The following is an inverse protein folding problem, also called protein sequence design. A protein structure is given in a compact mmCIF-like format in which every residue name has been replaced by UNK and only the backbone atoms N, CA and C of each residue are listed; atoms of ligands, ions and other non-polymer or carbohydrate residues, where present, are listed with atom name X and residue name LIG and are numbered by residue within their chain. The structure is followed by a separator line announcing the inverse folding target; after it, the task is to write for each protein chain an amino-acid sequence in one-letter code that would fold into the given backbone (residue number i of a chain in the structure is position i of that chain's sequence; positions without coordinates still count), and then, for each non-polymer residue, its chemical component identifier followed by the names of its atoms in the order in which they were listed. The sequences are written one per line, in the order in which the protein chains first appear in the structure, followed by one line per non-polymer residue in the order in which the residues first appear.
data_IF_523842228836
#
_entry.id   IF_523842228836
#
_cell.length_a   1.000
_cell.length_b   1.000
_cell.length_c   1.000
_cell.angle_alpha   90.00
_cell.angle_beta   90.00
_cell.angle_gamma   90.00
#
_symmetry.space_group_name_H-M   'P 1'
#
loop_
_entity.id
_entity.type
_entity.pdbx_description
1 polymer ?
#
# COMPACT_ATOMS: atom_id res chain seq x y z
N UNK A 1 18.92 -15.04 -1.26
CA UNK A 1 17.86 -15.46 -1.10
C UNK A 1 16.78 -14.26 -0.24
N UNK A 2 16.60 -14.07 0.50
CA UNK A 2 16.15 -13.20 1.61
C UNK A 2 15.58 -11.79 1.16
N UNK A 3 16.85 -11.18 1.04
CA UNK A 3 17.18 -9.93 0.58
C UNK A 3 16.56 -9.42 -0.82
N UNK A 4 16.77 -10.36 -1.63
CA UNK A 4 16.29 -10.63 -3.20
C UNK A 4 14.75 -10.34 -3.40
N UNK A 5 14.20 -11.24 -2.73
CA UNK A 5 12.79 -11.00 -2.24
C UNK A 5 12.24 -9.89 -1.76
N UNK A 6 12.95 -9.49 -0.33
CA UNK A 6 12.46 -8.26 -0.19
C UNK A 6 12.83 -6.79 -1.42
N UNK A 7 13.54 -6.95 -2.19
CA UNK A 7 14.02 -6.06 -2.98
C UNK A 7 12.75 -6.40 -4.14
N UNK A 8 12.47 -7.72 -4.24
CA UNK A 8 11.28 -7.92 -5.53
C UNK A 8 10.12 -7.54 -5.28
N UNK A 9 9.87 -7.73 -3.71
CA UNK A 9 8.36 -6.68 -3.53
C UNK A 9 8.06 -5.08 -3.33
N UNK A 10 9.21 -4.66 -3.31
CA UNK A 10 9.26 -3.32 -4.04
C UNK A 10 8.55 -3.22 -5.14
N UNK A 11 9.43 -3.33 -5.98
CA UNK A 11 8.98 -3.33 -7.83
C UNK A 11 7.56 -3.98 -8.05
N UNK A 12 7.36 -4.65 -7.53
CA UNK A 12 6.09 -5.86 -7.38
C UNK A 12 4.81 -4.99 -7.32
N UNK A 13 4.56 -4.27 -6.38
CA UNK A 13 4.10 -3.05 -6.10
C UNK A 13 3.75 -1.64 -7.31
N UNK A 14 4.46 -0.73 -7.22
CA UNK A 14 4.24 -0.26 -8.60
C UNK A 14 4.17 -1.22 -9.83
N UNK A 15 4.72 -2.09 -9.90
CA UNK A 15 4.70 -2.67 -11.61
C UNK A 15 3.02 -3.10 -11.66
N UNK A 16 2.36 -4.16 -10.29
CA UNK A 16 1.36 -4.39 -10.07
C UNK A 16 -0.19 -3.19 -10.02
N UNK A 17 -0.03 -1.84 -9.24
CA UNK A 17 -0.34 -0.73 -9.46
C UNK A 17 -0.48 -0.15 -11.40
N UNK A 18 0.39 -0.18 -11.76
CA UNK A 18 0.12 -0.10 -13.23
C UNK A 18 -0.73 -0.67 -13.89
N UNK A 19 -0.76 -2.42 -13.02
CA UNK A 19 -1.20 -3.57 -14.09
C UNK A 19 -2.87 -3.28 -13.98
N UNK A 20 -3.00 -2.91 -12.82
CA UNK A 20 -4.45 -3.10 -11.80
C UNK A 20 -5.19 -1.50 -12.77
N UNK A 21 -4.43 -0.64 -12.88
CA UNK A 21 -4.75 0.48 -13.07
C UNK A 21 -5.55 0.52 -14.70
N UNK A 22 -4.84 -0.25 -15.64
CA UNK A 22 -4.84 -0.48 -16.89
C UNK A 22 -6.25 -1.41 -17.28
N UNK A 23 -6.34 -2.84 -15.87
CA UNK A 23 -7.30 -3.06 -15.99
C UNK A 23 -8.61 -2.55 -14.90
N UNK A 24 -8.82 -1.64 -14.54
CA UNK A 24 -9.40 -1.05 -14.43
C UNK A 24 -10.10 -0.47 -15.23
N UNK A 25 -9.46 0.51 -15.94
CA UNK A 25 -10.06 1.29 -17.20
C UNK A 25 -10.24 0.28 -18.16
N UNK A 26 -9.71 -0.61 -18.14
CA UNK A 26 -10.64 -1.89 -19.64
C UNK A 26 -11.61 -2.37 -19.37
N UNK A 27 -11.93 -2.37 -17.58
CA UNK A 27 -13.14 -3.31 -17.55
C UNK A 27 -14.21 -2.33 -17.00
N UNK A 28 -14.06 -1.63 -16.27
CA UNK A 28 -15.07 -0.50 -16.20
C UNK A 28 -15.29 0.48 -17.10
N UNK A 29 -16.83 0.70 -16.46
CA UNK A 29 -17.80 1.27 -17.63
C UNK A 29 -18.64 2.68 -17.23
N UNK A 30 -18.38 2.90 -15.91
CA UNK A 30 -18.20 3.81 -15.20
C UNK A 30 -17.22 4.27 -14.33
N UNK A 31 -16.68 5.48 -13.70
CA UNK A 31 -16.54 5.93 -12.33
C UNK A 31 -16.40 4.87 -11.33
N UNK A 32 -17.63 4.71 -10.90
CA UNK A 32 -17.51 3.67 -9.99
C UNK A 32 -17.04 2.49 -10.00
N UNK A 33 -17.68 2.20 -11.21
CA UNK A 33 -16.84 0.21 -11.40
C UNK A 33 -16.03 0.63 -12.02
N UNK A 34 -15.00 1.43 -12.46
CA UNK A 34 -13.36 1.68 -12.20
C UNK A 34 -12.87 2.03 -10.88
N UNK A 35 -13.12 2.45 -9.98
CA UNK A 35 -12.80 2.76 -9.00
C UNK A 35 -13.05 1.68 -7.66
N UNK A 36 -14.33 0.72 -7.99
CA UNK A 36 -14.34 -0.95 -7.79
C UNK A 36 -13.26 -1.42 -7.46
N UNK A 37 -13.22 -1.54 -8.82
CA UNK A 37 -11.90 -2.35 -9.78
C UNK A 37 -10.57 -1.90 -8.91
N UNK A 38 -10.14 -1.08 -9.25
CA UNK A 38 -8.87 -0.17 -8.78
C UNK A 38 -8.60 -0.13 -7.15
N UNK A 39 -9.20 0.27 -6.73
CA UNK A 39 -9.39 0.80 -5.27
C UNK A 39 -9.33 -0.30 -4.12
N UNK A 40 -9.86 -1.29 -4.02
CA UNK A 40 -9.66 -2.67 -3.32
C UNK A 40 -8.63 -3.32 -3.99
N UNK A 41 -8.44 -3.66 -4.87
CA UNK A 41 -7.63 -5.09 -5.41
C UNK A 41 -6.08 -4.17 -5.06
N UNK A 42 -5.93 -2.54 -5.42
CA UNK A 42 -4.66 -1.56 -4.68
C UNK A 42 -4.09 -1.79 -4.05
N UNK A 43 -5.44 -2.00 -2.32
CA UNK A 43 -5.19 -2.22 -1.12
C UNK A 43 -4.74 -3.33 -1.07
N UNK A 44 -5.66 -4.79 -1.33
CA UNK A 44 -5.08 -5.66 -1.46
C UNK A 44 -3.54 -5.98 -1.90
N UNK A 45 -2.93 -5.44 -3.04
CA UNK A 45 -1.90 -5.96 -3.18
C UNK A 45 -0.89 -4.57 -2.56
N UNK A 46 -1.10 -3.25 -1.24
CA UNK A 46 -0.25 -2.87 -1.03
C UNK A 46 -0.10 -3.10 0.31
N UNK A 47 -1.33 -3.39 0.74
CA UNK A 47 -1.00 -4.25 2.09
C UNK A 47 -1.17 -5.33 2.29
N UNK A 48 -1.34 -6.24 1.69
CA UNK A 48 -0.78 -7.74 1.66
C UNK A 48 0.17 -7.78 0.98
N UNK A 49 0.78 -7.46 0.12
CA UNK A 49 2.50 -7.09 0.27
C UNK A 49 3.39 -6.83 1.35
N UNK A 50 3.15 -5.57 2.26
CA UNK A 50 3.62 -5.69 3.12
C UNK A 50 3.27 -5.92 4.58
N UNK A 51 2.20 -6.78 4.63
CA UNK A 51 2.20 -8.12 5.73
C UNK A 51 2.72 -8.69 5.25
N UNK A 52 2.81 -9.62 4.01
CA UNK A 52 3.64 -10.62 3.57
C UNK A 52 5.19 -10.48 3.83
N UNK A 53 5.95 -8.91 3.68
CA UNK A 53 7.07 -8.49 4.07
C UNK A 53 7.36 -8.46 5.57
N UNK A 54 6.65 -8.32 6.48
CA UNK A 54 6.91 -7.91 7.40
C UNK A 54 6.38 -9.12 8.14
N UNK A 55 5.78 -9.71 8.05
CA UNK A 55 5.54 -11.01 8.97
C UNK A 55 6.60 -12.42 8.26
N UNK A 56 7.03 -12.56 6.84
CA UNK A 56 8.08 -13.41 6.38
C UNK A 56 9.32 -13.19 6.21
N UNK A 57 9.56 -12.26 5.97
CA UNK A 57 10.92 -11.55 5.65
C UNK A 57 11.10 -10.20 6.47
N UNK A 58 10.40 -9.68 7.76
CA UNK A 58 10.70 -9.16 8.26
C UNK A 58 12.24 -8.41 9.12
N UNK A 59 13.10 -9.18 9.38
CA UNK A 59 14.46 -8.99 9.29
C UNK A 59 15.40 -8.22 8.17
N UNK A 60 15.13 -8.56 6.92
CA UNK A 60 15.72 -8.99 6.19
C UNK A 60 14.84 -7.25 5.34
N UNK A 61 13.88 -7.05 5.65
CA UNK A 61 12.85 -5.76 5.61
C UNK A 61 13.69 -4.44 6.10
N UNK A 62 13.71 -4.60 7.41
CA UNK A 62 14.23 -3.93 8.48
C UNK A 62 15.44 -2.90 8.22
N UNK A 63 16.23 -4.10 7.94
CA UNK A 63 17.75 -3.93 7.37
C UNK A 63 17.69 -3.07 6.24
N UNK A 64 16.89 -3.34 5.16
CA UNK A 64 17.23 -2.67 3.87
C UNK A 64 16.48 -1.50 4.04
N UNK A 65 15.94 -1.12 5.01
CA UNK A 65 15.27 0.12 5.23
C UNK A 65 16.04 1.26 6.00
N UNK A 66 17.03 0.30 6.92
CA UNK A 66 17.97 0.94 7.96
C UNK A 66 17.43 0.85 9.21
N UNK A 67 16.63 0.32 9.51
CA UNK A 67 15.90 0.09 10.89
C UNK A 67 16.43 -0.95 11.67
N UNK A 68 17.13 -1.11 12.88
CA UNK A 68 17.36 -2.65 13.71
C UNK A 68 16.08 -3.28 13.25
N UNK A 69 16.32 -4.63 13.32
CA UNK A 69 15.19 -5.69 13.12
C UNK A 69 14.30 -5.71 14.59
N UNK A 70 12.76 -5.33 14.67
CA UNK A 70 12.31 -5.69 15.64
C UNK A 70 11.17 -6.31 15.74
N UNK A 71 10.85 -8.09 15.83
CA UNK A 71 10.05 -8.95 15.58
C UNK A 71 8.79 -8.73 16.16
N UNK A 72 8.69 -7.98 17.22
CA UNK A 72 7.38 -7.61 18.01
C UNK A 72 6.72 -6.65 16.85
N UNK A 73 6.93 -5.73 16.62
CA UNK A 73 6.58 -4.75 16.03
C UNK A 73 6.28 -4.98 14.37
N UNK A 74 7.04 -5.76 13.69
CA UNK A 74 7.03 -6.70 12.30
C UNK A 74 5.71 -7.16 12.35
N UNK A 75 5.28 -8.32 13.55
CA UNK A 75 4.19 -9.11 13.36
C UNK A 75 3.25 -7.73 13.79
N UNK A 76 3.03 -7.13 14.62
CA UNK A 76 1.96 -6.23 14.68
C UNK A 76 1.71 -5.55 13.72
N UNK A 77 2.44 -4.59 12.81
CA UNK A 77 2.32 -3.69 11.71
C UNK A 77 1.80 -5.17 10.42
N UNK A 78 2.61 -6.17 10.31
CA UNK A 78 2.17 -6.97 9.37
C UNK A 78 0.82 -7.58 9.58
N UNK A 79 0.43 -7.97 10.74
CA UNK A 79 -1.21 -8.45 10.66
C UNK A 79 -2.45 -6.80 10.76
N UNK A 80 -1.98 -6.42 11.16
CA UNK A 80 -2.39 -4.47 10.66
C UNK A 80 -2.96 -4.65 9.31
N UNK A 81 -1.77 -4.76 8.63
CA UNK A 81 -2.18 -4.52 7.29
C UNK A 81 -2.88 -6.01 6.45
N UNK A 82 -2.29 -6.98 7.15
CA UNK A 82 -3.15 -8.07 6.25
C UNK A 82 -4.64 -8.01 6.84
N UNK A 83 -5.00 -7.17 7.89
CA UNK A 83 -6.51 -7.12 8.53
C UNK A 83 -6.85 -6.29 7.54
N UNK A 84 -6.28 -5.18 7.08
CA UNK A 84 -6.34 -3.88 5.55
C UNK A 84 -7.19 -4.67 4.35
N UNK A 85 -5.97 -5.68 3.95
CA UNK A 85 -6.15 -6.88 2.70
C UNK A 85 -7.61 -7.18 3.00
N UNK A 86 -7.40 -8.10 3.74
CA UNK A 86 -8.68 -8.92 3.89
C UNK A 86 -9.95 -8.56 4.07
N UNK A 87 -9.79 -7.13 4.59
CA UNK A 87 -10.65 -5.90 4.55
C UNK A 87 -11.79 -5.67 3.21
N UNK A 88 -10.63 -5.25 2.56
CA UNK A 88 -10.50 -4.89 1.27
C UNK A 88 -10.63 -5.94 -0.03
N UNK A 89 -10.50 -7.03 0.70
CA UNK A 89 -10.87 -8.62 -0.40
C UNK A 89 -12.66 -8.88 0.37
N UNK A 90 -12.74 -8.21 1.26
CA UNK A 90 -14.46 -9.03 1.68
C UNK A 90 -15.28 -7.56 1.06
N UNK A 91 -15.18 -6.54 1.43
CA UNK A 91 -15.26 -5.09 0.56
C UNK A 91 -15.41 -5.51 -1.03
N UNK A 92 -14.71 -6.01 -1.69
CA UNK A 92 -14.46 -6.30 -3.06
C UNK A 92 -15.86 -7.26 -3.50
N UNK A 93 -15.15 -8.73 -2.73
CA UNK A 93 -16.15 -9.56 -2.98
C UNK A 93 -17.62 -9.62 -2.91
N UNK A 94 -17.98 -9.00 -1.98
CA UNK A 94 -19.49 -9.10 -1.33
C UNK A 94 -19.94 -8.13 -1.80
N UNK A 95 -19.44 -7.14 -2.77
CA UNK A 95 -19.72 -5.71 -3.13
C UNK A 95 -20.35 -5.25 -2.34
N UNK A 96 -19.81 -4.52 -1.16
CA UNK A 96 -20.36 -3.57 -0.12
C UNK A 96 -20.50 -1.86 -0.26
N UNK A 97 -20.23 -2.10 -1.66
CA UNK A 97 -20.55 -0.56 -2.52
C UNK A 97 -19.72 0.48 -2.30
N UNK A 98 -19.50 1.60 -2.81
CA UNK A 98 -18.65 2.55 -2.94
C UNK A 98 -18.22 3.20 -2.01
N UNK A 99 -19.21 3.66 -0.87
CA UNK A 99 -18.09 4.29 0.47
C UNK A 99 -17.42 3.22 1.04
N UNK A 100 -17.79 1.79 0.84
CA UNK A 100 -16.68 0.92 1.75
C UNK A 100 -15.33 0.65 0.83
N UNK A 101 -15.17 0.69 -0.16
CA UNK A 101 -14.05 1.06 -1.42
C UNK A 101 -13.20 2.04 -1.09
N UNK A 102 -14.10 3.57 -1.01
CA UNK A 102 -13.49 4.52 -0.21
C UNK A 102 -12.68 4.37 1.10
N UNK A 103 -13.78 4.15 1.84
CA UNK A 103 -13.12 3.98 3.13
C UNK A 103 -12.14 3.05 3.13
N UNK A 104 -11.49 1.31 2.75
CA UNK A 104 -10.87 0.60 2.70
C UNK A 104 -9.47 1.45 1.88
N UNK A 105 -9.56 2.30 1.04
CA UNK A 105 -8.73 3.19 0.10
C UNK A 105 -7.96 3.92 1.27
N UNK A 106 -8.86 4.62 1.94
CA UNK A 106 -8.65 5.82 2.72
C UNK A 106 -7.72 5.48 3.99
N UNK A 107 -8.13 4.50 4.33
CA UNK A 107 -6.63 4.00 6.03
C UNK A 107 -6.36 3.84 5.05
N UNK A 108 -6.07 3.01 3.93
CA UNK A 108 -4.74 2.34 3.54
C UNK A 108 -3.64 3.65 3.01
N UNK A 109 -4.31 4.25 2.14
CA UNK A 109 -3.46 6.11 2.07
C UNK A 109 -3.11 6.95 3.51
N UNK A 110 -3.60 6.59 4.69
CA UNK A 110 -3.86 7.38 5.80
C UNK A 110 -2.47 6.72 6.05
N UNK A 111 -2.11 5.07 6.47
CA UNK A 111 -1.24 4.33 6.52
C UNK A 111 0.29 4.80 6.16
N UNK A 112 0.14 4.60 4.33
CA UNK A 112 1.47 5.12 3.72
C UNK A 112 1.49 6.53 4.13
N UNK A 113 0.92 7.23 4.22
CA UNK A 113 0.86 8.74 4.37
C UNK A 113 1.60 9.06 5.79
N UNK A 114 1.47 8.52 7.21
CA UNK A 114 1.62 8.06 8.22
C UNK A 114 3.16 7.78 8.01
N UNK A 115 3.34 6.52 7.47
CA UNK A 115 4.63 5.83 7.38
C UNK A 115 5.77 6.93 6.82
N UNK A 116 5.29 7.25 5.35
CA UNK A 116 6.16 8.47 5.00
C UNK A 116 6.58 9.75 5.76
N UNK A 117 5.48 10.50 6.69
CA UNK A 117 6.02 11.12 7.79
C UNK A 117 7.07 10.54 8.34
N UNK A 118 7.07 9.47 9.17
CA UNK A 118 7.79 8.61 10.03
C UNK A 118 9.37 8.55 9.52
N UNK A 119 9.46 8.26 7.98
CA UNK A 119 10.28 8.03 7.39
C UNK A 119 11.13 9.08 7.33
N UNK A 120 10.37 9.95 7.05
CA UNK A 120 10.59 11.49 6.81
C UNK A 120 11.67 12.21 8.21
N UNK A 121 10.70 11.97 9.12
CA UNK A 121 11.21 12.47 10.31
C UNK A 121 12.69 11.42 10.86
N UNK A 122 12.72 10.19 10.46
CA UNK A 122 13.51 9.15 10.82
C UNK A 122 14.97 9.88 10.05
N UNK A 123 14.91 10.33 8.84
CA UNK A 123 15.87 10.58 7.74
C UNK A 123 16.62 11.86 8.43
N UNK A 124 15.71 12.75 8.71
CA UNK A 124 15.98 14.09 9.46
C UNK A 124 16.63 14.10 11.12
N UNK A 125 16.30 13.23 11.81
CA UNK A 125 16.66 13.10 12.99
C UNK A 125 17.35 11.60 13.39
N UNK A 126 17.30 11.13 12.49
CA UNK A 126 18.30 9.66 12.50
C UNK A 126 19.36 9.34 11.73
N UNK A 127 19.11 10.51 11.06
CA UNK A 127 20.24 10.42 9.83
C UNK A 127 19.99 9.11 8.72
N UNK A 128 18.77 8.65 8.69
CA UNK A 128 18.72 7.42 7.80
C UNK A 128 18.58 7.67 6.39
N UNK A 129 19.48 8.02 5.79
CA UNK A 129 19.89 8.17 4.58
C UNK A 129 19.78 7.23 3.55
N UNK A 130 19.33 5.96 3.92
CA UNK A 130 18.96 4.81 2.79
C UNK A 130 18.15 5.11 2.05
N UNK A 131 18.74 4.67 0.17
CA UNK A 131 17.63 5.21 -0.55
C UNK A 131 16.10 4.64 -0.72
N UNK A 132 15.81 3.88 0.12
CA UNK A 132 14.79 3.26 0.71
C UNK A 132 13.77 3.85 1.27
N UNK A 133 14.25 4.40 2.23
CA UNK A 133 13.78 5.09 3.31
C UNK A 133 13.73 6.71 2.61
N UNK A 134 14.64 6.96 2.32
CA UNK A 134 14.37 8.56 1.38
C UNK A 134 12.96 8.19 0.23
N UNK A 135 12.94 6.76 -0.41
CA UNK A 135 11.62 6.40 -1.64
C UNK A 135 10.42 6.90 -1.13
N UNK A 136 10.09 6.28 0.46
CA UNK A 136 9.09 6.28 0.85
C UNK A 136 8.14 7.30 0.78
N UNK A 137 8.84 8.48 0.81
CA UNK A 137 7.72 9.93 0.83
C UNK A 137 7.16 10.07 -0.46
N UNK A 138 8.29 10.11 -1.44
CA UNK A 138 8.11 9.96 -2.80
C UNK A 138 6.95 9.21 -3.39
N UNK A 139 7.44 7.82 -3.17
CA UNK A 139 6.21 6.96 -3.82
C UNK A 139 4.98 6.88 -2.89
N UNK A 140 4.77 7.01 -1.62
CA UNK A 140 3.59 7.75 -1.23
C UNK A 140 2.40 8.81 -1.50
N UNK A 141 3.75 9.83 -1.85
CA UNK A 141 2.73 11.11 -2.77
C UNK A 141 2.20 10.68 -4.16
N UNK A 142 3.30 9.45 -4.52
CA UNK A 142 2.66 9.16 -5.85
C UNK A 142 1.90 8.25 -6.13
N UNK A 143 0.92 7.35 -4.81
CA UNK A 143 0.31 6.64 -4.63
C UNK A 143 -1.37 7.67 -4.13
N UNK A 144 -1.14 8.55 -3.64
CA UNK A 144 -1.86 9.46 -3.60
C UNK A 144 -2.45 10.12 -5.15
N UNK A 145 -1.51 10.37 -5.73
CA UNK A 145 -2.03 11.35 -6.51
C UNK A 145 -2.11 10.29 -8.01
N UNK A 146 -2.07 9.01 -7.80
CA UNK A 146 -2.80 8.13 -8.46
C UNK A 146 -4.19 7.63 -8.04
N UNK A 147 -4.10 7.27 -7.00
CA UNK A 147 -6.08 6.60 -6.61
C UNK A 147 -6.79 7.68 -5.75
N UNK A 148 -6.25 9.20 -5.21
CA UNK A 148 -7.17 10.11 -5.09
C UNK A 148 -7.88 10.71 -6.44
N UNK A 149 -7.63 10.87 -7.56
CA UNK A 149 -8.29 10.99 -8.41
C UNK A 149 -9.97 10.30 -8.55
N UNK A 150 -9.51 8.88 -8.85
CA UNK A 150 -10.75 8.06 -9.52
C UNK A 150 -11.78 8.14 -8.15
N UNK A 151 -11.33 8.00 -6.77
CA UNK A 151 -11.98 7.84 -6.13
C UNK A 151 -12.83 9.09 -5.79
N UNK A 152 -12.46 10.28 -5.93
CA UNK A 152 -13.39 11.35 -5.83
C UNK A 152 -14.68 11.86 -7.27
N UNK A 153 -13.49 11.27 -8.85
CA UNK A 153 -14.48 11.00 -9.29
C UNK A 153 -15.72 9.79 -9.22
N UNK A 154 -15.42 9.07 -8.35
CA UNK A 154 -16.54 7.51 -8.30
C UNK A 154 -17.63 8.88 -7.13
N UNK A 155 -17.45 9.38 -6.16
CA UNK A 155 -17.87 9.93 -5.38
C UNK A 155 -18.63 10.92 -5.36
N UNK A 156 -18.42 11.91 -7.10
CA UNK A 156 -19.46 12.82 -7.22
C UNK A 156 -20.10 12.79 -8.18
N UNK A 157 -20.19 11.33 -8.26
CA UNK A 157 -21.14 10.73 -9.72
C UNK A 157 -22.88 10.18 -8.08
#
# INVERSE_FOLDING_TARGET
MLKILSTMMEWLRPGGIVVIYFFAQYLGTDAISEFHILGPIVVILMSGTVAFESLILGVAGSEKIGYTPNRAYQVQSGLNNLATAVAALLVFVLDWGLYADATVVTVMLLFFSFSAVNHTVTAIREHNMKTVNLMRPIMALLLLGLLLPPMISALMQ
#
